data_IF_728131216280
#
_entry.id   IF_728131216280
#
_cell.length_a   1.000
_cell.length_b   1.000
_cell.length_c   1.000
_cell.angle_alpha   90.00
_cell.angle_beta   90.00
_cell.angle_gamma   90.00
#
_symmetry.space_group_name_H-M   'P 1'
#
loop_
_entity.id
_entity.type
_entity.pdbx_description
1 polymer ?
#
# COMPACT_ATOMS: atom_id res chain seq x y z
N UNK A 1 -9.24 -17.16 33.73
CA UNK A 1 -9.84 -16.56 32.14
C UNK A 1 -9.09 -15.22 31.89
N UNK A 2 -8.16 -15.11 31.14
CA UNK A 2 -7.64 -14.47 30.55
C UNK A 2 -8.58 -13.35 29.34
N UNK A 3 -9.27 -12.32 29.53
CA UNK A 3 -10.21 -11.75 29.05
C UNK A 3 -9.03 -10.51 27.87
N UNK A 4 -9.62 -11.22 26.79
CA UNK A 4 -9.18 -10.59 25.32
C UNK A 4 -9.66 -8.99 25.61
N UNK A 5 -8.61 -7.86 25.44
CA UNK A 5 -9.36 -7.13 25.67
C UNK A 5 -8.74 -6.42 23.79
N UNK A 6 -9.92 -6.12 22.88
CA UNK A 6 -9.39 -5.77 21.83
C UNK A 6 -8.63 -4.47 21.77
N UNK A 7 -7.72 -4.40 21.95
CA UNK A 7 -6.55 -3.33 21.52
C UNK A 7 -7.15 -2.56 20.57
N UNK A 8 -7.53 -1.37 21.16
CA UNK A 8 -8.41 0.00 20.52
C UNK A 8 -7.86 0.38 18.70
N UNK A 9 -8.10 -0.75 17.51
CA UNK A 9 -8.12 -0.33 16.52
C UNK A 9 -9.30 0.99 16.43
N UNK A 10 -8.96 1.93 16.05
CA UNK A 10 -9.19 3.14 16.06
C UNK A 10 -9.96 3.34 14.63
N UNK A 11 -11.54 3.78 13.89
CA UNK A 11 -11.60 3.63 13.01
C UNK A 11 -11.39 4.30 12.10
N UNK A 12 -12.17 5.07 10.74
CA UNK A 12 -11.23 5.71 9.88
C UNK A 12 -12.17 7.41 10.25
N UNK A 13 -11.43 8.01 10.28
CA UNK A 13 -12.29 9.38 10.89
C UNK A 13 -13.35 10.31 9.70
N UNK A 14 -13.54 9.20 8.34
CA UNK A 14 -13.97 9.26 7.42
C UNK A 14 -15.31 9.27 7.72
N UNK A 15 -16.46 9.59 7.27
CA UNK A 15 -17.92 9.40 7.78
C UNK A 15 -18.46 8.45 6.86
N UNK A 16 -18.93 7.59 7.44
CA UNK A 16 -19.70 6.21 6.79
C UNK A 16 -17.97 5.01 6.38
N UNK A 17 -16.90 5.43 6.51
CA UNK A 17 -15.94 4.48 6.25
C UNK A 17 -16.05 3.51 7.22
N UNK A 18 -16.24 2.19 6.64
CA UNK A 18 -16.07 0.88 7.87
C UNK A 18 -14.75 0.66 8.01
N UNK A 19 -13.69 1.21 7.00
CA UNK A 19 -12.29 0.72 7.51
C UNK A 19 -11.52 1.07 8.35
N UNK A 20 -10.89 0.23 8.50
CA UNK A 20 -9.62 0.72 10.77
C UNK A 20 -8.85 1.74 9.75
N UNK A 21 -9.13 2.76 10.75
CA UNK A 21 -7.52 3.69 11.26
C UNK A 21 -6.39 3.03 10.66
N UNK A 22 -5.34 3.30 10.02
CA UNK A 22 -3.98 3.03 9.87
C UNK A 22 -3.09 4.16 10.83
N UNK A 23 -3.20 5.05 10.29
CA UNK A 23 -2.52 6.29 11.13
C UNK A 23 -3.27 7.61 10.68
N UNK A 24 -2.95 8.67 11.62
CA UNK A 24 -3.85 9.84 11.37
C UNK A 24 -5.60 9.82 11.53
N UNK A 25 -5.92 8.75 11.93
CA UNK A 25 -7.32 8.61 11.93
C UNK A 25 -7.89 8.17 10.77
N UNK A 26 -7.10 7.93 9.57
CA UNK A 26 -7.19 7.64 8.36
C UNK A 26 -7.26 6.17 7.60
N UNK A 27 -7.81 5.52 6.77
CA UNK A 27 -7.69 4.10 5.82
C UNK A 27 -6.74 4.24 5.29
N UNK A 28 -6.28 3.21 4.89
CA UNK A 28 -5.33 3.08 3.31
C UNK A 28 -5.93 3.83 1.59
N UNK A 29 -7.29 4.17 2.28
CA UNK A 29 -8.13 4.31 0.93
C UNK A 29 -7.86 6.06 1.28
N UNK A 30 -7.78 6.50 2.63
CA UNK A 30 -8.31 7.41 2.83
C UNK A 30 -7.11 8.35 3.30
N UNK A 31 -5.73 7.78 2.91
CA UNK A 31 -4.62 8.29 2.97
C UNK A 31 -3.86 8.28 4.65
N UNK A 32 -4.20 7.16 5.26
CA UNK A 32 -3.44 6.52 6.65
C UNK A 32 -2.62 6.00 6.25
N UNK A 33 -2.07 5.60 5.12
CA UNK A 33 -1.26 5.50 4.37
C UNK A 33 0.24 6.36 4.78
N UNK A 34 1.37 6.56 4.51
CA UNK A 34 2.89 6.88 4.50
C UNK A 34 2.88 7.53 3.27
N UNK A 35 2.86 9.00 2.89
CA UNK A 35 3.21 9.15 1.40
C UNK A 35 4.35 9.07 0.54
N UNK A 36 4.12 9.37 -1.09
CA UNK A 36 5.46 8.90 -1.16
C UNK A 36 6.34 9.93 -0.97
N UNK A 37 7.80 9.63 -0.72
CA UNK A 37 9.15 10.70 -0.60
C UNK A 37 9.44 11.35 -2.04
N UNK A 38 8.77 10.75 -2.55
CA UNK A 38 9.05 11.45 -4.39
C UNK A 38 8.28 13.06 -4.04
N UNK A 39 8.99 14.21 -4.56
CA UNK A 39 8.44 15.13 -4.69
C UNK A 39 7.03 15.26 -5.30
N UNK A 40 6.17 16.05 -4.55
CA UNK A 40 4.91 15.81 -5.50
C UNK A 40 3.98 14.85 -5.45
N UNK A 41 4.50 13.70 -4.59
CA UNK A 41 3.70 12.62 -5.29
C UNK A 41 2.87 12.40 -4.00
N UNK A 42 1.28 12.44 -4.65
CA UNK A 42 0.30 12.25 -3.36
C UNK A 42 -0.05 11.07 -3.21
N UNK A 43 0.97 9.71 -4.20
CA UNK A 43 0.24 8.36 -3.72
C UNK A 43 0.52 7.75 -2.52
N UNK A 44 0.47 6.58 -2.18
CA UNK A 44 0.70 6.36 -0.73
C UNK A 44 2.20 5.32 -1.37
N UNK A 45 3.15 5.28 -0.34
CA UNK A 45 4.19 4.35 -0.16
C UNK A 45 3.93 3.17 0.01
N UNK A 46 4.39 1.96 -0.83
CA UNK A 46 4.11 1.45 -0.72
C UNK A 46 5.50 0.26 0.16
N UNK A 47 6.79 0.96 -0.48
CA UNK A 47 8.12 0.20 0.27
C UNK A 47 9.25 1.12 -0.23
N UNK A 48 9.84 1.26 0.97
CA UNK A 48 11.36 2.23 1.40
C UNK A 48 11.12 3.59 1.08
N UNK A 49 9.64 3.98 1.56
CA UNK A 49 9.07 5.26 1.34
C UNK A 49 8.45 6.01 0.25
N UNK A 50 8.39 4.98 -0.65
CA UNK A 50 8.14 5.34 -2.31
C UNK A 50 7.21 4.37 -2.84
N UNK A 51 5.94 5.55 -3.91
CA UNK A 51 4.74 4.82 -4.25
C UNK A 51 5.10 3.83 -5.64
N UNK A 52 4.51 3.13 -6.01
CA UNK A 52 4.71 2.30 -7.25
C UNK A 52 5.75 2.83 -8.24
N UNK A 53 5.15 4.10 -8.76
CA UNK A 53 5.84 4.63 -9.51
C UNK A 53 7.26 5.09 -9.71
N UNK A 54 7.20 5.40 -8.20
CA UNK A 54 8.74 5.76 -7.77
C UNK A 54 9.59 4.94 -6.66
N UNK A 55 9.40 3.47 -7.09
CA UNK A 55 10.62 2.91 -6.32
C UNK A 55 9.79 1.57 -5.51
N UNK A 56 8.78 1.86 -4.76
CA UNK A 56 7.88 1.07 -4.03
C UNK A 56 7.34 -0.17 -4.70
N UNK A 57 7.81 -0.12 -5.90
CA UNK A 57 7.04 -1.37 -6.07
C UNK A 57 8.39 -2.43 -6.78
N UNK A 58 7.80 -4.27 -6.83
CA UNK A 58 8.93 -4.61 -7.52
C UNK A 58 8.74 -4.61 -8.80
N UNK A 59 9.90 -4.70 -10.00
CA UNK A 59 9.60 -4.32 -11.41
C UNK A 59 8.86 -6.00 -11.44
N UNK A 60 8.55 -6.17 -12.84
CA UNK A 60 8.53 -7.10 -13.97
C UNK A 60 9.72 -7.66 -13.73
N UNK A 61 10.35 -9.06 -13.82
CA UNK A 61 11.29 -9.98 -13.75
C UNK A 61 12.17 -10.28 -15.32
N UNK A 62 11.17 -10.03 -16.11
CA UNK A 62 11.18 -9.74 -17.45
C UNK A 62 12.28 -8.84 -17.98
N UNK A 63 13.41 -9.39 -18.57
CA UNK A 63 14.48 -8.87 -19.07
C UNK A 63 13.12 -7.42 -19.92
N UNK A 64 13.95 -6.54 -20.10
CA UNK A 64 13.35 -5.36 -20.72
C UNK A 64 11.94 -4.85 -20.46
N UNK A 65 11.37 -5.30 -19.23
CA UNK A 65 9.90 -4.86 -19.10
C UNK A 65 10.13 -3.96 -17.80
N UNK A 66 9.63 -2.73 -17.79
CA UNK A 66 9.57 -1.60 -16.91
C UNK A 66 7.84 -1.91 -16.27
N UNK A 67 7.53 -2.90 -16.24
CA UNK A 67 6.03 -2.50 -16.17
C UNK A 67 6.07 -3.42 -14.69
N UNK A 68 5.05 -3.11 -13.60
CA UNK A 68 4.44 -3.46 -12.42
C UNK A 68 4.53 -4.84 -12.04
N UNK A 69 5.71 -5.14 -11.62
CA UNK A 69 5.87 -6.56 -11.12
C UNK A 69 5.26 -7.35 -9.86
N UNK A 70 4.12 -8.10 -10.03
CA UNK A 70 3.23 -8.54 -8.64
C UNK A 70 3.83 -9.93 -8.17
N UNK A 71 3.54 -9.83 -7.12
CA UNK A 71 4.11 -11.19 -6.46
C UNK A 71 3.52 -12.68 -6.46
N UNK A 72 2.42 -11.74 -6.70
CA UNK A 72 0.93 -13.23 -7.47
C UNK A 72 1.14 -13.53 -8.63
N UNK A 73 1.62 -13.16 -9.76
CA UNK A 73 2.67 -13.64 -10.61
C UNK A 73 3.90 -13.85 -10.73
N UNK A 74 4.52 -14.20 -9.80
CA UNK A 74 5.92 -14.62 -9.65
C UNK A 74 7.29 -13.26 -9.68
N UNK A 75 6.17 -12.14 -9.51
CA UNK A 75 7.48 -10.61 -9.53
C UNK A 75 7.41 -10.38 -11.55
N UNK A 76 6.17 -11.41 -12.11
CA UNK A 76 5.92 -10.84 -13.75
C UNK A 76 4.69 -9.76 -13.64
N UNK A 77 4.90 -8.96 -14.52
CA UNK A 77 3.34 -8.07 -14.85
C UNK A 77 2.17 -8.80 -15.31
N UNK A 78 1.38 -8.09 -15.26
CA UNK A 78 -0.33 -8.59 -15.95
C UNK A 78 0.33 -9.67 -16.81
N UNK A 79 0.89 -8.62 -18.00
CA UNK A 79 0.80 -9.17 -18.89
C UNK A 79 2.18 -10.56 -19.74
N UNK A 80 2.94 -10.47 -17.96
CA UNK A 80 4.12 -11.79 -18.34
C UNK A 80 3.62 -12.82 -17.08
N UNK A 81 2.32 -12.86 -17.29
CA UNK A 81 1.71 -14.13 -16.46
C UNK A 81 2.32 -15.51 -16.39
N UNK A 82 3.38 -16.08 -15.73
CA UNK A 82 3.28 -17.71 -16.20
C UNK A 82 2.18 -18.05 -15.11
#
# INVERSE_FOLDING_TARGET
>A
MLKWQPGGSKQCTVVGCPNRSKARGLCWAHGGGKPCKYDNCVKTALLRGFCWAHGGGKRCKLDGCHRPGYERNGNYCDHHCH
#
